data_IF_222831707807
#
_entry.id   IF_222831707807
#
_cell.length_a   1.000
_cell.length_b   1.000
_cell.length_c   1.000
_cell.angle_alpha   90.00
_cell.angle_beta   90.00
_cell.angle_gamma   90.00
#
_symmetry.space_group_name_H-M   'P 1'
#
loop_
_entity.id
_entity.type
_entity.pdbx_description
1 polymer ?
#
# COMPACT_ATOMS: atom_id res chain seq x y z
N UNK A 1 -23.53 14.74 2.97
CA UNK A 1 -23.06 13.66 4.00
C UNK A 1 -23.05 12.55 3.67
N UNK A 2 -24.08 11.66 2.81
CA UNK A 2 -24.31 10.17 2.61
C UNK A 2 -22.52 9.92 1.46
N UNK A 3 -22.03 10.80 0.15
CA UNK A 3 -21.05 10.81 -0.28
C UNK A 3 -19.83 10.72 0.22
N UNK A 4 -19.66 11.44 1.51
CA UNK A 4 -18.30 11.30 2.04
C UNK A 4 -18.31 10.31 2.62
N UNK A 5 -19.66 9.79 3.23
CA UNK A 5 -19.07 8.30 4.00
C UNK A 5 -18.76 6.84 3.06
N UNK A 6 -19.59 7.09 1.63
CA UNK A 6 -19.45 5.76 0.70
C UNK A 6 -17.89 6.19 0.22
N UNK A 7 -17.49 7.46 0.21
CA UNK A 7 -16.14 7.41 -0.30
C UNK A 7 -14.86 6.87 0.26
N UNK A 8 -14.96 7.05 1.62
CA UNK A 8 -14.22 6.65 3.27
C UNK A 8 -14.71 5.38 3.55
N UNK A 9 -15.58 4.90 3.22
CA UNK A 9 -15.89 2.97 3.31
C UNK A 9 -15.19 2.41 2.13
N UNK A 10 -15.68 2.82 1.08
CA UNK A 10 -14.68 2.23 -0.28
C UNK A 10 -13.55 2.57 -0.36
N UNK A 11 -12.51 3.53 0.01
CA UNK A 11 -11.45 3.52 0.21
C UNK A 11 -10.63 2.97 1.39
N UNK A 12 -11.24 2.67 2.45
CA UNK A 12 -10.91 1.79 3.63
C UNK A 12 -10.82 0.31 3.33
N UNK A 13 -12.29 0.20 2.63
CA UNK A 13 -12.07 -1.31 2.56
C UNK A 13 -11.14 -2.23 1.08
N UNK A 14 -10.92 -1.15 0.06
CA UNK A 14 -9.65 -0.81 -0.61
C UNK A 14 -8.38 -1.42 -0.33
N UNK A 15 -8.30 -0.21 0.80
CA UNK A 15 -6.82 -0.46 1.48
C UNK A 15 -6.51 -1.66 2.39
N UNK A 16 -7.43 -1.86 3.19
CA UNK A 16 -7.84 -3.13 4.16
C UNK A 16 -7.61 -4.47 3.52
N UNK A 17 -8.06 -4.88 1.95
CA UNK A 17 -7.92 -5.63 1.00
C UNK A 17 -6.64 -5.74 0.09
N UNK A 18 -6.20 -4.62 0.32
CA UNK A 18 -4.73 -4.62 -0.47
C UNK A 18 -3.65 -4.93 0.75
N UNK A 19 -3.54 -4.50 2.11
CA UNK A 19 -2.89 -5.24 3.06
C UNK A 19 -2.95 -6.35 3.08
N UNK A 20 -4.42 -6.94 3.12
CA UNK A 20 -4.62 -8.92 3.14
C UNK A 20 -3.74 -9.55 1.92
N UNK A 21 -4.14 -8.79 1.13
CA UNK A 21 -3.59 -9.65 -0.05
C UNK A 21 -1.83 -9.70 -0.71
N UNK A 22 -1.53 -8.13 0.31
CA UNK A 22 -0.06 -7.81 0.27
C UNK A 22 1.00 -9.12 1.41
N UNK A 23 -0.23 -9.49 2.05
CA UNK A 23 0.76 -10.12 3.29
C UNK A 23 1.30 -9.35 4.53
N UNK A 24 1.09 -8.13 4.31
CA UNK A 24 1.76 -7.06 5.13
C UNK A 24 1.18 -6.88 6.66
N UNK A 25 -0.10 -7.85 6.97
CA UNK A 25 -0.26 -8.06 8.21
C UNK A 25 0.32 -9.24 8.89
N UNK A 26 1.45 -9.89 8.30
CA UNK A 26 2.66 -10.99 8.48
C UNK A 26 3.85 -10.38 9.24
N UNK A 27 3.79 -10.51 10.63
CA UNK A 27 5.37 -9.45 10.89
C UNK A 27 6.82 -10.62 10.30
N UNK A 28 6.36 -11.51 9.86
CA UNK A 28 7.56 -13.00 9.79
C UNK A 28 8.12 -11.84 8.13
N UNK A 29 7.10 -11.17 7.28
CA UNK A 29 7.22 -10.88 6.15
C UNK A 29 8.09 -9.75 6.10
N UNK A 30 8.10 -8.87 6.82
CA UNK A 30 8.68 -7.47 7.30
C UNK A 30 9.91 -7.69 8.07
N UNK A 31 9.97 -8.48 8.89
CA UNK A 31 11.29 -9.30 9.17
C UNK A 31 12.37 -9.53 8.61
N UNK A 32 11.60 -10.21 7.19
CA UNK A 32 12.69 -11.09 6.43
C UNK A 32 12.70 -10.11 5.31
N UNK A 33 12.17 -8.97 4.63
CA UNK A 33 12.38 -8.16 4.16
C UNK A 33 13.69 -6.60 4.86
N UNK A 34 13.48 -6.61 6.05
CA UNK A 34 14.72 -5.94 6.80
C UNK A 34 15.93 -6.56 6.77
N UNK A 35 16.14 -7.92 6.94
CA UNK A 35 17.33 -8.93 6.84
C UNK A 35 18.13 -8.71 5.44
N UNK A 36 18.27 -7.69 5.37
CA UNK A 36 19.06 -7.36 4.18
C UNK A 36 20.69 -7.86 4.21
N UNK A 37 21.04 -8.41 5.20
CA UNK A 37 22.45 -9.38 5.78
C UNK A 37 22.33 -10.77 5.61
N UNK A 38 21.05 -11.15 5.90
CA UNK A 38 20.64 -12.70 5.76
C UNK A 38 20.07 -13.03 4.56
N UNK A 39 18.69 -13.82 4.66
CA UNK A 39 17.68 -14.56 3.62
C UNK A 39 17.13 -13.19 3.33
N UNK A 40 17.55 -12.51 2.81
CA UNK A 40 16.74 -11.54 2.51
C UNK A 40 15.14 -11.53 1.54
N UNK A 41 14.51 -11.57 2.03
CA UNK A 41 13.07 -11.62 1.07
C UNK A 41 12.39 -10.23 0.42
N UNK A 42 12.75 -10.38 -0.88
CA UNK A 42 12.13 -9.01 -1.86
C UNK A 42 11.07 -8.79 -2.10
N UNK A 43 9.96 -9.80 -1.35
CA UNK A 43 8.52 -9.81 -1.65
C UNK A 43 7.76 -8.53 -1.10
N UNK A 44 8.29 -7.93 -0.15
CA UNK A 44 7.74 -6.54 0.47
C UNK A 44 8.10 -5.61 -0.28
N UNK A 45 9.28 -5.80 -0.87
CA UNK A 45 9.64 -4.44 -2.01
C UNK A 45 8.77 -4.01 -3.43
N UNK A 46 8.07 -5.32 -3.80
CA UNK A 46 6.98 -5.33 -4.51
C UNK A 46 6.01 -4.63 -4.48
N UNK A 47 5.70 -4.62 -2.72
CA UNK A 47 4.51 -4.13 -2.85
C UNK A 47 4.48 -2.62 -2.43
N UNK A 48 5.43 -2.20 -1.63
CA UNK A 48 5.70 -0.96 -1.33
C UNK A 48 6.20 -0.17 -2.79
N UNK A 49 6.98 -0.59 -3.65
CA UNK A 49 6.94 0.00 -4.90
C UNK A 49 6.06 0.22 -5.86
N UNK A 50 4.94 -1.05 -5.58
CA UNK A 50 3.68 -0.65 -6.53
C UNK A 50 2.88 0.40 -5.40
N UNK A 51 2.51 0.60 -4.02
CA UNK A 51 2.10 1.49 -3.27
C UNK A 51 3.07 2.80 -3.38
N UNK A 52 4.13 3.35 -3.73
CA UNK A 52 4.62 4.49 -3.98
C UNK A 52 4.28 4.84 -5.45
N UNK A 53 4.42 3.79 -6.37
CA UNK A 53 3.80 4.31 -7.54
C UNK A 53 2.55 4.79 -7.91
N UNK A 54 1.77 4.62 -7.23
CA UNK A 54 0.11 5.29 -6.90
C UNK A 54 0.22 6.01 -6.91
N UNK A 55 0.71 6.10 -5.12
CA UNK A 55 0.52 7.45 -4.95
C UNK A 55 1.44 8.21 -5.37
N UNK A 56 2.56 8.26 -6.39
CA UNK A 56 3.33 9.49 -6.94
C UNK A 56 1.99 9.71 -8.10
N UNK A 57 1.75 8.86 -9.07
CA UNK A 57 0.31 9.42 -10.00
C UNK A 57 -0.80 10.10 -9.32
N UNK A 58 -1.07 9.54 -7.86
CA UNK A 58 -2.16 10.21 -7.40
C UNK A 58 -1.97 11.59 -7.20
N UNK A 59 -0.81 11.97 -6.81
CA UNK A 59 0.03 13.40 -6.34
C UNK A 59 0.41 14.02 -7.69
N UNK A 60 0.46 13.54 -8.55
CA UNK A 60 0.67 13.68 -10.26
C UNK A 60 -0.95 14.51 -10.25
N UNK A 61 -1.99 13.81 -10.77
CA UNK A 61 -3.36 14.36 -10.75
C UNK A 61 -3.54 14.86 -9.60
N UNK A 62 -3.47 14.92 -8.67
CA UNK A 62 -3.71 15.99 -7.61
C UNK A 62 -3.42 17.13 -7.91
N UNK A 63 -1.94 17.72 -8.04
CA UNK A 63 -1.18 19.08 -8.66
C UNK A 63 -1.27 19.28 -10.36
N UNK A 64 -2.58 18.51 -11.39
CA UNK A 64 -2.91 18.92 -12.41
C UNK A 64 -3.92 19.61 -12.47
N UNK A 65 -4.95 18.95 -11.02
CA UNK A 65 -6.16 19.48 -10.41
C UNK A 65 -5.88 21.09 -10.06
N UNK A 66 -5.40 21.34 -9.42
CA UNK A 66 -4.59 22.71 -9.11
C UNK A 66 -4.38 23.82 -10.12
#
# INVERSE_FOLDING_TARGET
>A
MSARVAVAGTSGLLFGAGLALGGMTDPARVRGFLDLFGAWDPTLAFVMGGAVLVMAIAWRMQAALE
#
